data_IF_113339851101
#
_entry.id   IF_113339851101
#
_cell.length_a   1.000
_cell.length_b   1.000
_cell.length_c   1.000
_cell.angle_alpha   90.00
_cell.angle_beta   90.00
_cell.angle_gamma   90.00
#
_symmetry.space_group_name_H-M   'P 1'
#
loop_
_entity.id
_entity.type
_entity.pdbx_description
1 polymer ?
#
# COMPACT_ATOMS: atom_id res chain seq x y z
N UNK A 1 8.09 17.21 -9.75
CA UNK A 1 8.77 16.56 -8.85
C UNK A 1 8.75 15.16 -8.61
N UNK A 2 9.61 14.31 -8.32
CA UNK A 2 9.09 12.91 -7.91
C UNK A 2 8.18 12.84 -7.05
N UNK A 3 6.99 12.14 -7.04
CA UNK A 3 6.12 11.81 -5.92
C UNK A 3 6.50 10.96 -4.61
N UNK A 4 6.45 11.51 -3.63
CA UNK A 4 7.05 10.51 -2.01
C UNK A 4 6.67 9.36 -2.16
N UNK A 5 6.86 8.35 -1.51
CA UNK A 5 6.98 6.96 -1.42
C UNK A 5 5.37 6.80 -0.72
N UNK A 6 4.96 5.78 -1.04
CA UNK A 6 3.82 5.62 -0.17
C UNK A 6 4.10 5.29 1.12
N UNK A 7 3.25 5.68 2.15
CA UNK A 7 3.25 5.15 3.41
C UNK A 7 2.25 3.62 3.47
N UNK A 8 3.34 2.75 3.96
CA UNK A 8 2.43 1.39 4.00
C UNK A 8 3.20 0.61 4.86
N UNK A 9 2.15 0.10 5.66
CA UNK A 9 2.36 -1.12 6.98
C UNK A 9 1.46 -1.84 7.53
N UNK A 10 1.46 -2.98 8.21
CA UNK A 10 0.22 -3.70 8.22
C UNK A 10 -0.49 -3.00 9.50
N UNK A 11 -1.79 -3.00 9.26
CA UNK A 11 -2.87 -2.89 10.04
C UNK A 11 -3.03 -0.93 9.91
N UNK A 12 -2.68 -0.47 8.36
CA UNK A 12 -2.57 1.00 8.01
C UNK A 12 -4.26 1.15 7.61
N UNK A 13 -4.75 2.15 7.92
CA UNK A 13 -5.90 2.36 8.09
C UNK A 13 -6.11 3.22 6.78
N UNK A 14 -6.80 3.44 5.54
CA UNK A 14 -6.76 3.90 4.48
C UNK A 14 -8.07 4.58 4.15
N UNK A 15 -7.97 5.95 3.50
CA UNK A 15 -9.64 6.20 2.75
C UNK A 15 -8.65 6.20 1.01
N UNK A 16 -9.50 5.04 0.43
CA UNK A 16 -8.59 5.14 -0.84
C UNK A 16 -9.97 5.90 -1.99
N UNK A 17 -9.45 6.30 -2.66
CA UNK A 17 -10.00 6.74 -4.10
C UNK A 17 -9.89 6.30 -5.40
N UNK A 18 -10.29 5.58 -6.55
CA UNK A 18 -9.68 5.01 -7.66
C UNK A 18 -11.08 5.82 -8.53
N UNK A 19 -10.10 6.95 -9.49
CA UNK A 19 -11.12 7.42 -10.39
C UNK A 19 -10.90 6.94 -12.07
N UNK A 20 -12.41 6.86 -12.57
CA UNK A 20 -11.83 6.56 -14.25
C UNK A 20 -10.56 7.76 -15.11
N UNK A 21 -10.18 7.44 -15.99
CA UNK A 21 -9.44 8.52 -16.74
C UNK A 21 -9.84 9.24 -17.42
N UNK A 22 -9.69 10.51 -17.67
CA UNK A 22 -10.71 11.99 -18.02
C UNK A 22 -12.21 11.75 -17.56
N UNK A 23 -12.06 11.24 -15.93
CA UNK A 23 -13.19 11.52 -15.25
C UNK A 23 -14.46 10.56 -15.77
N UNK A 24 -14.31 9.58 -17.06
CA UNK A 24 -15.18 8.93 -17.84
C UNK A 24 -15.71 7.40 -16.58
N UNK A 25 -17.20 7.62 -17.11
CA UNK A 25 -17.98 5.87 -16.61
C UNK A 25 -17.00 4.81 -16.31
N UNK A 26 -16.80 4.69 -14.92
CA UNK A 26 -16.07 3.08 -14.77
C UNK A 26 -16.92 2.19 -14.93
N UNK A 27 -18.74 2.43 -14.54
CA UNK A 27 -19.45 1.84 -13.97
C UNK A 27 -20.48 2.09 -15.46
N UNK A 28 -21.12 1.52 -16.24
CA UNK A 28 -21.89 1.95 -17.51
C UNK A 28 -23.35 1.22 -17.29
N UNK A 29 -23.36 -0.15 -16.68
CA UNK A 29 -24.70 -0.72 -16.40
C UNK A 29 -24.57 -1.89 -14.43
N UNK A 30 -25.63 -1.98 -13.82
CA UNK A 30 -25.57 -2.97 -12.76
C UNK A 30 -24.68 -3.82 -12.83
N UNK A 31 -24.57 -4.74 -14.26
CA UNK A 31 -23.65 -6.02 -14.16
C UNK A 31 -22.13 -5.64 -13.89
N UNK A 32 -21.55 -4.31 -14.13
CA UNK A 32 -20.01 -3.57 -14.25
C UNK A 32 -20.13 -3.11 -12.51
N UNK A 33 -21.29 -3.49 -12.13
CA UNK A 33 -21.02 -2.33 -10.84
C UNK A 33 -20.97 -4.25 -9.71
N UNK A 34 -21.49 -5.24 -10.57
CA UNK A 34 -21.87 -6.14 -9.52
C UNK A 34 -20.54 -7.29 -9.55
N UNK A 35 -19.51 -6.69 -10.80
CA UNK A 35 -18.50 -7.47 -10.94
C UNK A 35 -17.07 -6.59 -10.40
N UNK A 36 -17.23 -5.42 -9.90
CA UNK A 36 -16.80 -4.78 -9.20
C UNK A 36 -16.24 -5.80 -7.45
N UNK A 37 -17.22 -5.54 -6.79
CA UNK A 37 -17.72 -6.28 -5.73
C UNK A 37 -17.28 -7.56 -6.07
N UNK A 38 -17.78 -8.24 -7.15
CA UNK A 38 -17.03 -9.82 -6.98
C UNK A 38 -15.56 -9.38 -6.70
N UNK A 39 -14.87 -8.71 -8.34
CA UNK A 39 -13.03 -8.48 -7.63
C UNK A 39 -13.15 -7.92 -6.32
N UNK A 40 -13.62 -7.55 -5.68
CA UNK A 40 -13.43 -6.60 -4.40
C UNK A 40 -13.62 -7.66 -3.16
N UNK A 41 -14.28 -8.74 -3.81
CA UNK A 41 -14.51 -9.59 -2.31
C UNK A 41 -13.48 -10.63 -2.94
N UNK A 42 -13.64 -11.21 -3.81
CA UNK A 42 -12.13 -12.19 -4.57
C UNK A 42 -10.99 -11.39 -4.12
N UNK A 43 -10.62 -10.47 -3.69
CA UNK A 43 -9.14 -9.70 -3.34
C UNK A 43 -8.89 -9.83 -1.99
N UNK A 44 -9.81 -9.34 -0.98
CA UNK A 44 -10.16 -9.70 0.32
C UNK A 44 -10.25 -11.08 0.67
N UNK A 45 -10.33 -11.84 0.22
CA UNK A 45 -10.43 -13.35 0.78
C UNK A 45 -8.90 -13.56 0.15
N UNK A 46 -8.06 -13.32 -0.75
CA UNK A 46 -6.84 -13.45 -0.74
C UNK A 46 -6.02 -12.92 -0.16
N UNK A 47 -5.92 -11.69 -0.08
CA UNK A 47 -5.18 -10.46 1.20
C UNK A 47 -5.02 -10.48 1.86
N UNK A 48 -6.41 -10.92 3.03
CA UNK A 48 -7.33 -11.10 4.20
C UNK A 48 -7.10 -9.45 4.46
N UNK A 49 -7.49 -8.26 4.16
CA UNK A 49 -7.36 -7.06 4.08
C UNK A 49 -9.17 -6.62 4.73
N UNK A 50 -9.38 -5.57 5.61
CA UNK A 50 -10.43 -5.22 6.83
C UNK A 50 -10.72 -4.12 5.14
N UNK A 51 -12.38 -4.16 5.20
CA UNK A 51 -13.19 -3.23 4.37
C UNK A 51 -14.09 -2.90 5.10
N UNK A 52 -14.28 -1.67 5.50
CA UNK A 52 -15.05 -1.10 6.46
C UNK A 52 -16.22 -0.56 6.08
N UNK A 53 -16.09 0.51 4.40
CA UNK A 53 -16.88 0.89 3.97
C UNK A 53 -16.49 0.85 2.35
N UNK A 54 -17.42 1.09 1.51
CA UNK A 54 -17.61 1.47 0.04
C UNK A 54 -18.51 2.20 -0.28
N UNK A 55 -18.21 2.86 -1.19
CA UNK A 55 -19.30 3.42 -2.32
C UNK A 55 -18.74 3.64 -3.78
N UNK A 56 -19.81 2.40 -4.37
CA UNK A 56 -19.38 3.03 -5.99
C UNK A 56 -20.17 3.99 -7.07
N UNK A 57 -19.34 5.42 -6.94
CA UNK A 57 -19.89 6.09 -7.66
C UNK A 57 -19.73 6.36 -9.26
N UNK A 58 -20.63 6.23 -10.30
CA UNK A 58 -20.52 6.56 -11.77
C UNK A 58 -18.88 5.99 -12.53
N UNK A 59 -18.36 7.23 -11.90
CA UNK A 59 -16.75 7.31 -12.49
C UNK A 59 -15.90 7.49 -11.41
N UNK A 60 -16.01 6.61 -10.44
CA UNK A 60 -14.91 6.54 -9.12
C UNK A 60 -15.29 5.95 -7.78
N UNK A 61 -14.06 5.63 -7.25
CA UNK A 61 -14.99 4.41 -6.09
C UNK A 61 -14.00 5.09 -5.07
N UNK A 62 -14.76 5.16 -3.71
CA UNK A 62 -14.58 5.46 -2.16
C UNK A 62 -14.10 3.85 -1.46
N UNK A 63 -13.37 3.46 -0.95
CA UNK A 63 -13.45 2.14 0.12
C UNK A 63 -12.56 2.97 1.25
N UNK A 64 -12.91 2.31 2.31
CA UNK A 64 -12.28 2.38 3.18
C UNK A 64 -11.45 1.03 4.35
N UNK A 65 -10.29 1.06 4.01
CA UNK A 65 -9.84 -0.08 3.85
C UNK A 65 -8.79 -0.39 4.91
N UNK A 66 -8.18 -1.45 6.33
CA UNK A 66 -7.23 -2.08 6.74
C UNK A 66 -6.84 -2.68 6.19
N UNK A 67 -5.28 -2.59 5.88
CA UNK A 67 -4.10 -3.87 5.57
C UNK A 67 -3.97 -4.29 6.03
N UNK A 68 -3.33 -5.73 5.69
CA UNK A 68 -2.84 -7.20 7.01
C UNK A 68 -1.62 -6.78 6.55
N UNK A 69 -0.74 -7.91 6.50
CA UNK A 69 0.37 -8.30 5.55
C UNK A 69 0.60 -7.89 4.39
N UNK A 70 -0.32 -7.56 3.89
CA UNK A 70 -0.45 -7.22 2.37
C UNK A 70 -0.30 -6.00 1.78
N UNK A 71 0.63 -5.40 1.19
CA UNK A 71 0.16 -3.81 1.31
C UNK A 71 -0.42 -3.45 0.10
N UNK A 72 -1.23 -2.21 0.41
CA UNK A 72 -2.24 -1.70 -0.28
C UNK A 72 -2.19 -1.51 -1.83
N UNK A 73 -0.80 -1.08 -2.12
CA UNK A 73 -0.40 -0.84 -3.63
C UNK A 73 -0.49 -2.22 -3.91
N UNK A 74 -0.39 -3.82 -3.45
CA UNK A 74 -0.47 -5.00 -4.42
C UNK A 74 -1.96 -5.33 -4.56
N UNK A 75 -2.80 -5.04 -3.08
CA UNK A 75 -4.14 -5.21 -3.48
C UNK A 75 -4.92 -4.04 -4.36
N UNK A 76 -4.38 -3.21 -4.19
CA UNK A 76 -5.18 -2.33 -5.72
C UNK A 76 -4.47 -2.10 -6.99
N UNK A 77 -3.79 -2.88 -6.97
CA UNK A 77 -3.10 -3.22 -8.11
C UNK A 77 -3.93 -4.64 -9.15
N UNK A 78 -3.97 -5.37 -7.65
CA UNK A 78 -4.70 -6.66 -8.16
C UNK A 78 -6.55 -6.26 -8.55
N UNK A 79 -7.34 -5.50 -8.04
CA UNK A 79 -8.19 -5.08 -7.85
C UNK A 79 -8.62 -4.46 -9.23
N UNK A 80 -7.71 -3.40 -9.55
CA UNK A 80 -7.59 -2.38 -10.64
C UNK A 80 -7.66 -2.94 -12.09
N UNK A 81 -6.41 -4.04 -12.20
CA UNK A 81 -5.97 -4.55 -13.27
C UNK A 81 -6.87 -5.46 -13.55
N UNK A 82 -7.15 -6.29 -12.49
CA UNK A 82 -8.75 -7.29 -12.97
C UNK A 82 -9.67 -6.88 -13.47
N UNK A 83 -10.43 -5.90 -12.86
CA UNK A 83 -11.85 -5.14 -13.35
C UNK A 83 -10.92 -4.50 -14.86
N UNK A 84 -10.02 -3.59 -14.72
CA UNK A 84 -9.69 -2.94 -16.48
C UNK A 84 -9.63 -4.21 -17.49
N UNK A 85 -9.12 -5.18 -17.52
CA UNK A 85 -9.06 -6.22 -17.76
C UNK A 85 -10.73 -6.71 -18.62
N UNK A 86 -11.30 -7.11 -17.60
CA UNK A 86 -12.50 -7.31 -17.85
C UNK A 86 -13.65 -6.46 -18.56
N UNK A 87 -13.56 -4.91 -17.87
CA UNK A 87 -13.82 -3.46 -18.77
C UNK A 87 -13.55 -3.65 -20.53
N UNK A 88 -12.19 -3.87 -20.17
CA UNK A 88 -11.80 -3.91 -21.65
C UNK A 88 -12.07 -4.59 -22.45
N UNK A 89 -12.53 -5.71 -22.31
CA UNK A 89 -12.91 -7.39 -23.22
C UNK A 89 -14.19 -6.64 -22.87
N UNK A 90 -15.20 -6.68 -22.40
CA UNK A 90 -16.66 -6.32 -22.66
C UNK A 90 -16.63 -5.26 -23.47
N UNK A 91 -16.38 -4.12 -22.95
CA UNK A 91 -16.57 -2.75 -23.88
C UNK A 91 -15.60 -2.71 -25.35
N UNK A 92 -14.90 -3.80 -25.64
CA UNK A 92 -13.83 -3.78 -26.89
C UNK A 92 -12.90 -2.32 -26.99
N UNK A 93 -12.47 -1.78 -25.67
CA UNK A 93 -11.81 -0.83 -25.45
C UNK A 93 -10.07 -1.38 -24.81
N UNK A 94 -9.08 -0.58 -25.31
CA UNK A 94 -7.55 -0.52 -25.09
C UNK A 94 -6.98 0.39 -23.92
N UNK A 95 -6.26 0.15 -23.40
CA UNK A 95 -5.34 1.21 -22.39
C UNK A 95 -6.43 1.21 -21.24
N UNK A 96 -5.80 2.26 -20.06
CA UNK A 96 -6.10 2.70 -18.93
C UNK A 96 -7.25 3.02 -18.94
N UNK A 97 -8.18 2.43 -17.78
CA UNK A 97 -9.67 2.47 -17.54
C UNK A 97 -9.36 3.39 -16.43
N UNK A 98 -8.48 3.51 -15.16
CA UNK A 98 -8.43 4.45 -14.26
C UNK A 98 -7.24 5.64 -14.49
N UNK A 99 -7.52 6.67 -14.22
CA UNK A 99 -6.59 7.99 -14.18
C UNK A 99 -5.34 7.72 -13.04
N UNK A 100 -4.25 6.88 -14.15
CA UNK A 100 -2.84 6.46 -13.27
C UNK A 100 -2.96 5.71 -11.99
N UNK A 101 -2.55 5.95 -10.98
CA UNK A 101 -2.72 5.67 -9.45
C UNK A 101 -3.73 6.03 -8.67
N UNK A 102 -4.13 5.24 -8.09
CA UNK A 102 -5.45 5.63 -6.84
C UNK A 102 -4.83 6.59 -6.07
N UNK A 103 -5.52 7.66 -4.92
CA UNK A 103 -5.24 8.54 -4.34
C UNK A 103 -5.69 7.80 -2.93
N UNK A 104 -4.62 7.53 -1.89
CA UNK A 104 -4.93 6.93 -0.52
C UNK A 104 -4.74 7.81 0.52
N UNK A 105 -5.24 8.26 1.12
CA UNK A 105 -5.04 8.75 2.29
C UNK A 105 -5.12 8.26 3.50
N UNK A 106 -3.75 8.39 4.52
CA UNK A 106 -3.71 7.07 5.84
C UNK A 106 -4.24 7.76 7.19
N UNK A 107 -5.20 7.38 7.44
CA UNK A 107 -6.06 8.02 8.49
C UNK A 107 -5.68 7.11 10.01
N UNK A 108 -5.74 8.09 10.97
CA UNK A 108 -5.93 7.48 11.99
C UNK A 108 -7.34 6.77 12.59
N UNK A 109 -6.84 5.53 12.56
CA UNK A 109 -8.29 4.41 12.41
C UNK A 109 -9.37 4.99 13.80
N UNK A 110 -9.09 5.54 14.68
CA UNK A 110 -9.77 5.83 16.36
C UNK A 110 -10.06 7.46 16.53
N UNK A 111 -9.52 8.16 15.60
CA UNK A 111 -10.14 9.13 15.53
C UNK A 111 -10.92 9.47 14.65
N UNK A 112 -10.83 8.73 13.23
CA UNK A 112 -11.35 9.21 12.21
C UNK A 112 -12.59 7.83 11.24
N UNK A 113 -12.59 6.82 11.85
CA UNK A 113 -13.21 5.57 11.64
C UNK A 113 -14.93 6.14 11.88
N UNK A 114 -15.62 6.42 12.30
CA UNK A 114 -16.86 6.90 12.23
C UNK A 114 -17.14 8.15 10.92
N UNK A 115 -16.47 9.03 11.17
CA UNK A 115 -16.52 10.22 10.47
C UNK A 115 -16.55 9.51 8.87
N UNK A 116 -15.42 9.04 8.46
CA UNK A 116 -15.09 8.48 7.68
C UNK A 116 -16.33 7.23 6.53
N UNK A 117 -16.67 6.85 7.27
CA UNK A 117 -17.96 5.48 7.09
C UNK A 117 -18.92 6.71 6.61
N UNK A 118 -19.16 7.20 7.96
CA UNK A 118 -20.52 8.46 7.34
C UNK A 118 -20.29 9.33 6.08
N UNK A 119 -19.12 9.75 6.13
CA UNK A 119 -18.10 10.64 4.79
C UNK A 119 -18.66 9.93 3.69
N UNK A 120 -18.12 8.52 3.14
CA UNK A 120 -17.89 7.52 2.29
C UNK A 120 -19.59 7.01 1.84
N UNK A 121 -20.55 7.09 3.06
CA UNK A 121 -22.22 6.75 2.45
C UNK A 121 -22.79 7.51 2.11
N UNK A 122 -22.52 8.73 2.69
CA UNK A 122 -23.39 9.75 2.12
C UNK A 122 -22.98 10.80 0.81
N UNK A 123 -21.68 10.40 0.50
CA UNK A 123 -21.16 10.45 -1.15
C UNK A 123 -22.21 10.33 -2.15
N UNK A 124 -23.11 9.75 -2.71
CA UNK A 124 -24.25 9.96 -2.88
C UNK A 124 -25.10 10.70 -3.23
N UNK A 125 -25.68 11.31 -2.02
CA UNK A 125 -26.35 12.57 -1.31
C UNK A 125 -25.61 13.67 -1.77
N UNK A 126 -24.28 13.97 -1.19
CA UNK A 126 -23.53 14.53 -1.64
C UNK A 126 -23.12 15.46 -3.20
N UNK A 127 -23.21 14.09 -3.68
CA UNK A 127 -23.49 14.15 -5.36
C UNK A 127 -24.63 14.69 -5.37
N UNK A 128 -25.81 14.93 -5.24
CA UNK A 128 -27.48 14.71 -5.35
C UNK A 128 -27.66 13.88 -6.64
N UNK A 129 -27.17 12.56 -6.32
CA UNK A 129 -28.03 11.41 -6.93
C UNK A 129 -28.74 10.52 -6.40
N UNK A 130 -29.11 10.59 -5.66
CA UNK A 130 -30.86 9.86 -4.57
C UNK A 130 -30.48 11.19 -3.23
N UNK A 131 -31.87 11.14 -2.87
CA UNK A 131 -32.29 11.72 -1.44
C UNK A 131 -31.30 11.60 -0.11
N UNK A 132 -31.99 10.41 -0.13
CA UNK A 132 -31.37 9.89 1.56
C UNK A 132 -29.99 8.80 0.71
N UNK A 133 -29.11 8.02 1.85
CA UNK A 133 -28.15 7.24 1.77
C UNK A 133 -28.85 6.05 1.51
N UNK A 134 -29.33 5.66 1.58
CA UNK A 134 -30.58 4.39 1.73
C UNK A 134 -31.17 4.52 0.57
N UNK A 135 -31.18 4.84 -0.31
CA UNK A 135 -31.58 4.69 -2.36
C UNK A 135 -30.50 4.53 -2.80
N UNK A 136 -29.13 4.13 -2.59
CA UNK A 136 -28.43 3.99 -3.07
C UNK A 136 -27.62 2.84 -2.89
N UNK A 137 -28.02 1.93 -3.82
CA UNK A 137 -27.71 0.52 -3.80
C UNK A 137 -26.00 -0.05 -3.52
N UNK A 138 -25.41 0.86 -4.72
CA UNK A 138 -24.05 0.40 -4.98
C UNK A 138 -23.22 1.19 -3.89
N UNK A 139 -23.67 0.77 -2.51
CA UNK A 139 -22.75 1.41 -1.02
C UNK A 139 -23.35 0.23 -0.11
N UNK A 140 -22.09 0.29 0.57
CA UNK A 140 -22.07 -0.54 2.12
C UNK A 140 -23.00 -0.36 3.35
N UNK A 141 -23.26 1.20 3.10
CA UNK A 141 -25.18 1.53 3.47
C UNK A 141 -25.60 1.07 4.27
N UNK A 142 -26.40 -0.16 3.23
CA UNK A 142 -27.40 -0.86 3.48
C UNK A 142 -27.15 -2.25 4.79
N UNK A 143 -25.66 -2.46 4.82
CA UNK A 143 -25.17 -3.75 5.30
C UNK A 143 -25.40 -3.31 6.94
N UNK A 144 -25.32 -2.29 6.96
CA UNK A 144 -24.97 -1.39 8.34
C UNK A 144 -26.91 -1.25 8.61
N UNK A 145 -27.46 -1.27 7.83
CA UNK A 145 -28.74 -1.08 8.56
C UNK A 145 -29.49 -2.82 8.51
N UNK A 146 -28.76 -3.37 7.69
CA UNK A 146 -29.69 -4.63 7.98
C UNK A 146 -28.39 -5.47 7.93
N UNK A 147 -28.72 -7.04 8.49
CA UNK A 147 -28.09 -8.27 8.38
C UNK A 147 -28.05 -9.08 7.63
N UNK A 148 -27.22 -9.27 7.05
CA UNK A 148 -27.01 -10.35 5.68
C UNK A 148 -25.52 -11.15 5.65
N UNK A 149 -25.85 -12.31 5.19
CA UNK A 149 -24.42 -13.72 5.10
C UNK A 149 -24.07 -13.12 3.70
N UNK A 150 -24.11 -11.80 2.72
CA UNK A 150 -23.62 -12.05 1.67
C UNK A 150 -22.62 -10.27 1.81
N UNK A 151 -22.78 -9.60 3.37
CA UNK A 151 -21.99 -8.76 3.68
C UNK A 151 -20.33 -8.91 3.36
N UNK A 152 -19.88 -8.03 2.14
CA UNK A 152 -18.07 -8.12 1.93
C UNK A 152 -17.52 -7.14 2.74
N UNK A 153 -18.06 -6.44 3.80
CA UNK A 153 -17.76 -5.65 5.31
C UNK A 153 -17.78 -5.94 6.37
N UNK A 154 -16.82 -5.53 6.88
CA UNK A 154 -16.54 -5.99 8.73
C UNK A 154 -16.99 -4.64 9.09
N UNK A 155 -18.36 -4.65 9.12
CA UNK A 155 -18.93 -3.81 10.05
C UNK A 155 -19.18 -4.16 11.27
N UNK A 156 -18.69 -4.84 12.06
CA UNK A 156 -19.33 -5.29 13.72
C UNK A 156 -17.91 -4.22 14.45
N UNK A 157 -16.96 -4.04 13.91
CA UNK A 157 -15.91 -3.41 14.42
C UNK A 157 -16.95 -2.01 14.60
N UNK A 158 -17.20 -1.00 13.67
CA UNK A 158 -18.32 -0.43 13.66
C UNK A 158 -19.28 0.11 14.30
N UNK A 159 -20.03 -1.02 14.29
CA UNK A 159 -21.31 -1.02 15.25
C UNK A 159 -21.23 -1.38 16.13
N UNK A 160 -19.92 -1.89 17.23
CA UNK A 160 -19.99 -2.46 18.60
C UNK A 160 -19.58 -0.94 19.41
N UNK A 161 -19.60 0.14 18.26
CA UNK A 161 -18.83 1.97 19.08
C UNK A 161 -20.45 2.20 19.04
N UNK A 162 -21.31 2.15 18.49
CA UNK A 162 -22.87 2.32 18.78
C UNK A 162 -23.55 1.06 20.39
N UNK A 163 -23.20 -0.03 20.10
CA UNK A 163 -23.91 -0.50 21.19
C UNK A 163 -23.41 -2.09 21.33
N UNK A 164 -23.31 -2.87 22.04
CA UNK A 164 -22.89 -4.06 22.55
C UNK A 164 -24.16 -4.91 21.58
N UNK A 165 -25.64 -4.49 21.96
CA UNK A 165 -26.84 -5.01 21.28
C UNK A 165 -26.91 -4.68 19.28
N UNK A 166 -26.57 -5.43 18.65
CA UNK A 166 -26.28 -5.67 17.20
C UNK A 166 -27.93 -4.59 16.63
N UNK A 167 -28.99 -4.90 17.31
CA UNK A 167 -30.26 -4.12 16.98
C UNK A 167 -30.49 -2.64 17.22
N UNK A 168 -29.79 -2.74 18.19
CA UNK A 168 -29.61 -1.08 18.91
C UNK A 168 -28.37 -0.44 18.07
N UNK A 169 -27.39 -0.66 18.12
CA UNK A 169 -26.23 -0.56 17.25
C UNK A 169 -26.92 -0.12 15.96
N UNK A 170 -27.69 -0.79 14.83
CA UNK A 170 -27.61 -0.49 13.50
C UNK A 170 -28.87 0.41 13.71
N UNK A 171 -29.24 0.51 14.58
CA UNK A 171 -30.83 1.51 14.72
C UNK A 171 -30.30 2.82 14.84
N UNK A 172 -29.00 3.31 15.83
CA UNK A 172 -28.00 4.51 16.35
C UNK A 172 -27.10 4.29 15.16
N UNK A 173 -26.87 3.56 14.27
CA UNK A 173 -25.67 3.89 13.27
C UNK A 173 -26.59 4.63 12.13
N UNK A 174 -27.98 4.53 12.21
CA UNK A 174 -28.77 4.68 11.23
C UNK A 174 -29.51 6.65 11.12
N UNK A 175 -29.36 6.32 12.86
CA UNK A 175 -29.56 7.88 13.27
C UNK A 175 -27.94 9.05 13.18
N UNK A 176 -27.31 8.10 13.35
CA UNK A 176 -25.88 9.06 13.30
C UNK A 176 -25.76 9.27 11.96
N UNK A 177 -26.04 8.40 10.96
CA UNK A 177 -25.74 8.94 9.19
C UNK A 177 -26.84 9.54 9.09
N UNK A 178 -28.02 9.67 9.43
CA UNK A 178 -29.22 10.64 8.91
C UNK A 178 -29.04 11.80 9.59
N UNK A 179 -28.33 12.05 10.85
CA UNK A 179 -28.22 13.43 11.15
C UNK A 179 -27.19 14.11 10.49
N UNK A 180 -28.33 15.40 10.08
CA UNK A 180 -27.57 16.64 9.37
C UNK A 180 -26.18 17.39 9.61
N UNK A 181 -25.84 16.73 10.90
CA UNK A 181 -24.10 17.31 10.99
C UNK A 181 -22.88 16.88 10.11
N UNK A 182 -23.19 18.08 8.92
CA UNK A 182 -22.40 17.26 7.58
C UNK A 182 -20.91 17.39 7.92
N UNK A 183 -20.10 16.06 8.11
CA UNK A 183 -18.69 16.19 7.98
C UNK A 183 -18.48 16.64 6.93
N UNK A 184 -17.71 17.89 6.72
CA UNK A 184 -17.43 18.88 5.86
C UNK A 184 -16.20 18.46 5.02
N UNK A 185 -16.54 18.61 3.50
CA UNK A 185 -15.25 17.82 2.44
C UNK A 185 -13.71 18.33 3.02
N UNK A 186 -13.64 19.77 3.65
CA UNK A 186 -12.52 20.02 4.73
C UNK A 186 -11.80 19.20 5.50
N UNK A 187 -13.03 18.54 6.34
CA UNK A 187 -12.01 17.90 7.86
C UNK A 187 -11.92 17.04 7.00
N UNK A 188 -11.79 15.68 6.18
CA UNK A 188 -11.28 15.32 5.56
C UNK A 188 -10.06 14.83 4.46
N UNK A 189 -10.09 16.05 3.90
CA UNK A 189 -8.81 16.27 3.05
C UNK A 189 -7.92 17.78 4.07
N UNK A 190 -8.00 17.69 5.09
CA UNK A 190 -7.20 18.75 5.81
C UNK A 190 -6.34 17.81 6.39
N UNK A 191 -5.36 17.23 5.11
CA UNK A 191 -4.24 16.27 6.06
C UNK A 191 -2.74 16.88 5.85
N UNK A 192 -1.80 16.19 6.57
CA UNK A 192 -0.76 16.32 7.22
C UNK A 192 0.24 15.94 5.28
N UNK A 193 0.68 17.32 4.86
CA UNK A 193 1.95 16.61 4.20
C UNK A 193 0.51 15.56 2.18
N UNK A 194 -0.33 16.05 2.67
CA UNK A 194 -1.44 15.30 1.43
C UNK A 194 -1.48 13.96 1.35
N UNK A 195 -0.96 13.58 2.73
CA UNK A 195 -1.12 11.62 2.72
C UNK A 195 -1.61 11.25 4.26
N UNK A 196 -1.52 12.37 5.00
CA UNK A 196 -1.69 12.19 6.27
C UNK A 196 -3.11 12.73 7.10
N UNK A 197 -4.27 11.87 7.68
CA UNK A 197 -4.97 12.30 8.79
C UNK A 197 -4.94 11.89 9.86
N UNK A 198 -4.49 12.68 10.63
CA UNK A 198 -4.31 12.70 11.79
C UNK A 198 -3.86 13.90 12.63
N UNK A 199 -3.78 13.97 13.70
CA UNK A 199 -2.67 15.17 14.26
C UNK A 199 -1.41 15.21 13.95
N UNK A 200 -0.50 15.71 14.79
CA UNK A 200 0.79 15.97 14.46
C UNK A 200 1.22 14.43 15.44
N UNK A 201 0.90 14.37 16.36
CA UNK A 201 1.63 12.71 16.84
C UNK A 201 1.17 12.05 16.40
N UNK A 202 0.10 11.85 15.38
CA UNK A 202 -0.28 10.41 14.79
C UNK A 202 0.65 10.42 13.39
N UNK A 203 1.12 11.31 13.26
CA UNK A 203 1.55 11.63 11.38
C UNK A 203 3.11 11.47 11.95
N UNK A 204 4.16 12.11 13.33
CA UNK A 204 5.03 11.71 13.54
C UNK A 204 5.39 10.09 14.19
N UNK A 205 4.15 9.81 14.76
CA UNK A 205 4.51 8.23 14.87
C UNK A 205 4.90 7.14 13.33
N UNK A 206 3.59 7.49 12.71
CA UNK A 206 3.65 6.79 11.62
C UNK A 206 4.82 7.23 10.26
N UNK A 207 5.31 8.31 10.57
CA UNK A 207 7.05 8.43 10.18
C UNK A 207 7.82 7.87 10.25
N UNK A 208 8.10 7.87 11.28
CA UNK A 208 8.94 7.18 12.57
C UNK A 208 8.81 5.46 11.86
N UNK A 209 7.13 4.99 12.34
CA UNK A 209 7.48 3.65 11.79
C UNK A 209 7.36 3.18 10.74
N UNK A 210 7.18 4.39 9.62
CA UNK A 210 7.97 4.10 8.51
C UNK A 210 9.58 4.13 7.59
N UNK A 211 10.08 5.11 8.83
CA UNK A 211 11.58 5.17 8.47
C UNK A 211 11.99 4.16 9.61
N UNK A 212 11.50 3.86 10.70
CA UNK A 212 11.68 2.67 11.45
C UNK A 212 11.24 1.13 10.66
N UNK A 213 10.45 1.61 9.40
CA UNK A 213 9.81 0.33 8.45
C UNK A 213 10.89 -0.16 7.68
N UNK A 214 11.96 -0.24 7.70
CA UNK A 214 13.26 -0.93 6.93
C UNK A 214 12.12 -1.95 6.71
N UNK A 215 12.27 -2.73 5.33
CA UNK A 215 11.17 -3.87 5.15
C UNK A 215 11.68 -5.14 6.03
N UNK A 216 10.89 -5.90 6.93
CA UNK A 216 11.40 -7.18 7.24
C UNK A 216 12.55 -7.99 7.11
N UNK A 217 13.55 -8.06 7.10
CA UNK A 217 14.89 -8.20 6.54
C UNK A 217 15.84 -7.43 6.25
N UNK A 218 15.90 -6.08 6.38
CA UNK A 218 16.61 -5.39 6.40
C UNK A 218 17.25 -5.13 7.34
N UNK A 219 18.83 -5.09 7.25
CA UNK A 219 19.75 -4.67 8.63
C UNK A 219 20.41 -3.64 8.49
N UNK A 220 20.24 -3.03 9.80
CA UNK A 220 21.26 -1.64 9.57
C UNK A 220 22.11 -1.67 9.18
N UNK A 221 23.17 -0.39 8.80
CA UNK A 221 24.43 -0.08 8.29
C UNK A 221 25.68 0.08 9.05
N UNK A 222 25.45 -1.38 9.81
CA UNK A 222 26.56 -1.79 9.95
C UNK A 222 27.88 -1.95 9.85
N UNK A 223 27.70 -2.32 8.76
CA UNK A 223 28.98 -2.18 8.17
C UNK A 223 29.12 -1.34 6.56
N UNK A 224 30.47 -1.14 6.49
CA UNK A 224 30.58 0.21 5.12
C UNK A 224 30.68 -0.66 3.95
N UNK A 225 30.38 0.05 2.73
CA UNK A 225 30.41 -0.87 1.20
C UNK A 225 32.25 -1.03 1.14
N UNK A 226 33.07 -0.47 2.02
CA UNK A 226 34.42 -0.86 1.68
C UNK A 226 34.86 -1.95 2.09
N UNK A 227 33.75 -2.06 3.64
CA UNK A 227 34.15 -3.53 4.17
C UNK A 227 33.48 -4.65 3.50
N UNK A 228 32.22 -4.64 3.26
CA UNK A 228 31.47 -5.68 2.55
C UNK A 228 32.20 -6.30 1.41
N UNK A 229 33.12 -5.10 0.53
CA UNK A 229 33.48 -5.38 -0.51
C UNK A 229 35.11 -6.46 -0.67
N UNK A 230 35.61 -6.33 1.03
CA UNK A 230 36.98 -6.44 1.06
C UNK A 230 36.52 -8.31 2.17
N UNK A 231 35.32 -8.36 2.45
CA UNK A 231 34.54 -9.79 2.86
C UNK A 231 34.19 -10.74 1.10
N UNK A 232 34.21 -9.46 0.26
CA UNK A 232 33.56 -10.89 -1.09
C UNK A 232 35.47 -11.24 -1.39
N UNK A 233 36.68 -10.02 -1.52
CA UNK A 233 37.64 -10.19 -1.85
C UNK A 233 38.01 -11.66 -1.10
N UNK A 234 37.69 -11.52 0.04
CA UNK A 234 38.54 -12.44 1.03
C UNK A 234 37.69 -14.05 0.70
N UNK A 235 36.50 -14.09 0.67
CA UNK A 235 36.17 -15.27 0.42
C UNK A 235 35.76 -15.72 -1.11
N UNK A 236 36.16 -14.60 -2.20
CA UNK A 236 35.89 -15.17 -3.58
C UNK A 236 36.99 -14.55 -4.80
N UNK A 237 38.25 -13.94 -4.06
CA UNK A 237 39.26 -13.56 -4.77
C UNK A 237 38.79 -12.08 -5.82
N UNK A 238 38.04 -11.77 -5.64
CA UNK A 238 37.09 -10.56 -6.49
C UNK A 238 37.43 -9.21 -5.85
N UNK A 239 38.58 -8.52 -6.47
CA UNK A 239 38.51 -7.02 -5.85
C UNK A 239 37.61 -5.82 -6.10
N UNK A 240 37.63 -5.13 -5.35
CA UNK A 240 36.83 -4.03 -5.52
C UNK A 240 36.98 -3.32 -6.84
N UNK A 241 38.24 -2.95 -7.32
CA UNK A 241 38.54 -2.95 -8.48
C UNK A 241 38.09 -3.36 -9.64
N UNK A 242 38.07 -4.49 -9.36
CA UNK A 242 37.59 -5.78 -10.50
C UNK A 242 36.24 -5.67 -10.80
N UNK A 243 35.35 -5.64 -9.57
CA UNK A 243 34.00 -5.10 -10.01
C UNK A 243 33.93 -3.74 -10.28
N UNK A 244 34.66 -2.98 -10.23
CA UNK A 244 34.38 -1.74 -11.30
C UNK A 244 34.33 -1.69 -12.36
N UNK A 245 35.44 -2.53 -13.12
CA UNK A 245 35.45 -2.51 -14.32
C UNK A 245 34.86 -2.95 -15.58
N UNK A 246 35.05 -2.60 -16.48
CA UNK A 246 34.01 -3.46 -17.63
C UNK A 246 34.31 -4.88 -17.81
N UNK A 247 34.25 -6.09 -17.34
CA UNK A 247 34.04 -7.19 -17.17
C UNK A 247 33.07 -8.41 -17.69
N UNK A 248 33.15 -8.96 -18.72
CA UNK A 248 32.05 -10.18 -19.15
C UNK A 248 32.35 -11.49 -18.03
N UNK A 249 33.59 -11.64 -17.56
CA UNK A 249 33.98 -12.75 -16.71
C UNK A 249 32.99 -13.14 -15.66
N UNK A 250 32.31 -14.34 -15.85
CA UNK A 250 31.58 -14.77 -14.71
C UNK A 250 32.02 -14.60 -13.57
N UNK A 251 33.22 -14.34 -12.48
CA UNK A 251 33.17 -14.65 -11.52
C UNK A 251 32.82 -13.16 -10.83
N UNK A 252 33.56 -12.43 -11.74
CA UNK A 252 33.36 -10.61 -11.78
C UNK A 252 31.67 -10.69 -11.61
N UNK A 253 31.69 -10.64 -12.26
CA UNK A 253 30.05 -10.95 -11.83
C UNK A 253 28.92 -11.26 -11.20
N UNK A 254 29.32 -12.45 -10.56
CA UNK A 254 29.04 -13.23 -9.65
C UNK A 254 29.12 -12.10 -8.34
N UNK A 255 30.54 -11.95 -8.38
CA UNK A 255 31.22 -10.73 -7.07
C UNK A 255 29.94 -9.80 -7.42
N UNK A 256 29.96 -8.67 -8.20
CA UNK A 256 28.67 -7.85 -8.45
C UNK A 256 27.80 -8.22 -7.96
N UNK A 257 27.01 -9.22 -8.43
CA UNK A 257 25.88 -9.46 -8.15
C UNK A 257 25.54 -10.04 -5.99
N UNK A 258 26.70 -10.46 -5.64
CA UNK A 258 26.63 -10.28 -4.34
C UNK A 258 26.76 -9.40 -3.48
N UNK A 259 27.74 -8.60 -4.46
CA UNK A 259 28.11 -7.62 -3.20
C UNK A 259 26.95 -6.52 -3.76
N UNK A 260 26.37 -6.55 -4.39
CA UNK A 260 24.50 -5.94 -4.65
C UNK A 260 23.56 -6.63 -3.75
N UNK A 261 23.56 -7.54 -3.72
CA UNK A 261 23.16 -8.12 -2.51
C UNK A 261 22.80 -7.94 -1.25
N UNK A 262 24.17 -8.27 -0.64
CA UNK A 262 24.69 -7.66 0.53
C UNK A 262 24.64 -6.49 0.79
N UNK A 263 24.78 -5.28 0.30
CA UNK A 263 25.16 -4.42 0.40
C UNK A 263 23.55 -3.83 0.43
N UNK A 264 22.46 -4.45 0.13
CA UNK A 264 21.16 -3.87 -0.36
C UNK A 264 20.64 -4.88 1.18
N UNK A 265 21.15 -5.76 1.57
CA UNK A 265 20.57 -6.46 2.79
C UNK A 265 21.08 -5.47 4.08
N UNK A 266 22.00 -5.12 3.97
CA UNK A 266 22.72 -3.73 4.86
C UNK A 266 22.14 -2.72 5.02
N UNK A 267 21.25 -2.53 4.05
CA UNK A 267 20.47 -1.06 4.28
C UNK A 267 20.78 0.08 3.11
N UNK A 268 22.01 -0.10 2.30
CA UNK A 268 22.15 0.59 1.31
C UNK A 268 21.50 0.16 -0.50
N UNK A 269 21.00 2.24 -0.33
CA UNK A 269 20.02 2.63 -1.46
C UNK A 269 20.45 1.88 -2.88
N UNK A 270 20.13 1.15 -3.93
CA UNK A 270 20.49 0.86 -5.14
C UNK A 270 21.49 1.73 -5.74
N UNK A 271 20.93 3.13 -5.60
CA UNK A 271 21.85 4.19 -6.27
C UNK A 271 23.45 4.48 -5.10
N UNK A 272 23.41 3.88 -4.01
CA UNK A 272 24.75 3.88 -3.45
C UNK A 272 25.59 3.12 -3.84
N UNK A 273 25.19 1.95 -3.94
CA UNK A 273 25.65 0.38 -4.28
C UNK A 273 25.90 0.71 -5.58
N UNK A 274 25.05 1.34 -6.82
CA UNK A 274 25.73 1.75 -8.26
C UNK A 274 26.99 2.79 -8.20
N UNK A 275 26.97 3.91 -7.60
CA UNK A 275 28.03 4.70 -7.30
C UNK A 275 29.35 4.09 -6.53
N UNK A 276 28.91 3.44 -5.45
CA UNK A 276 30.22 2.61 -5.18
C UNK A 276 30.83 1.53 -6.10
N UNK A 277 30.05 0.86 -6.73
CA UNK A 277 30.57 -0.10 -8.36
C UNK A 277 30.82 1.25 -9.51
N UNK A 278 30.81 1.93 -9.91
CA UNK A 278 31.02 2.54 -11.10
C UNK A 278 29.63 2.17 -12.07
N UNK A 279 28.82 1.94 -11.75
CA UNK A 279 27.73 0.82 -12.45
C UNK A 279 26.32 1.63 -12.73
N UNK A 280 25.53 1.07 -13.83
CA UNK A 280 24.38 1.36 -14.02
C UNK A 280 23.52 0.62 -12.68
N UNK A 281 22.92 2.00 -12.00
CA UNK A 281 21.57 1.62 -10.93
C UNK A 281 20.44 0.83 -11.62
N UNK A 282 20.20 0.75 -13.05
CA UNK A 282 19.52 -0.61 -13.10
C UNK A 282 19.76 -1.74 -13.67
N UNK A 283 20.92 -2.10 -13.45
CA UNK A 283 21.89 -3.42 -13.26
C UNK A 283 21.82 -3.44 -12.04
N UNK A 284 22.00 -2.92 -11.00
CA UNK A 284 21.94 -3.15 -9.47
C UNK A 284 20.92 -3.54 -9.07
N UNK A 285 19.34 -2.88 -9.66
CA UNK A 285 18.45 -2.98 -9.20
C UNK A 285 18.10 -5.08 -9.97
N UNK A 286 18.42 -4.99 -11.01
CA UNK A 286 18.53 -6.90 -12.09
C UNK A 286 18.98 -7.52 -10.68
N UNK A 287 20.69 -7.32 -9.98
CA UNK A 287 20.73 -7.93 -9.59
C UNK A 287 20.33 -8.32 -7.68
N UNK A 288 19.52 -7.53 -7.47
CA UNK A 288 18.81 -6.94 -6.14
C UNK A 288 17.52 -8.38 -6.87
N UNK A 289 16.87 -8.61 -7.55
CA UNK A 289 16.09 -9.13 -8.29
C UNK A 289 16.09 -10.66 -7.97
N UNK A 290 17.09 -10.91 -8.04
CA UNK A 290 17.36 -12.62 -8.39
C UNK A 290 17.81 -12.88 -7.00
N UNK A 291 17.08 -13.88 -6.75
CA UNK A 291 16.90 -14.71 -5.15
C UNK A 291 18.06 -16.05 -5.58
N UNK A 292 18.15 -16.46 -6.51
CA UNK A 292 19.27 -17.26 -6.51
C UNK A 292 20.66 -17.30 -5.46
N UNK A 293 20.97 -16.18 -5.13
CA UNK A 293 22.25 -15.92 -4.98
C UNK A 293 21.83 -15.97 -3.65
N UNK A 294 21.36 -16.44 -2.55
CA UNK A 294 21.37 -16.64 -0.73
C UNK A 294 22.13 -17.21 -0.35
N UNK A 295 22.36 -18.46 -0.96
CA UNK A 295 23.13 -19.16 0.25
C UNK A 295 24.71 -18.44 0.03
N UNK A 296 25.39 -18.04 -0.81
CA UNK A 296 26.44 -17.49 -0.98
C UNK A 296 26.52 -15.94 0.08
N UNK A 297 25.75 -14.92 -0.60
CA UNK A 297 25.41 -13.97 0.49
C UNK A 297 25.47 -14.44 2.30
N UNK A 298 24.45 -15.44 2.23
CA UNK A 298 24.78 -15.90 3.43
C UNK A 298 25.97 -16.05 4.31
N UNK A 299 26.78 -17.21 3.22
CA UNK A 299 28.55 -16.84 3.52
C UNK A 299 29.30 -15.51 3.84
N UNK A 300 29.22 -14.69 3.11
CA UNK A 300 29.62 -12.91 3.36
C UNK A 300 28.92 -12.99 4.40
N UNK A 301 27.84 -12.52 4.85
CA UNK A 301 27.18 -12.32 5.93
C UNK A 301 27.70 -12.85 7.51
N UNK A 302 27.73 -14.13 6.79
CA UNK A 302 28.30 -15.05 8.71
C UNK A 302 29.99 -14.42 8.49
N UNK A 303 30.43 -13.97 7.88
CA UNK A 303 31.87 -13.17 7.72
C UNK A 303 32.33 -12.33 8.39
N UNK A 304 30.70 -11.39 7.73
CA UNK A 304 31.05 -10.13 8.18
C UNK A 304 30.77 -9.77 9.53
N UNK A 305 30.02 -10.64 10.08
CA UNK A 305 29.30 -10.53 11.55
C UNK A 305 30.50 -11.47 12.29
N UNK A 306 31.90 -12.03 12.06
CA UNK A 306 32.92 -12.24 12.94
C UNK A 306 33.65 -11.11 13.55
N UNK A 307 33.62 -9.93 12.22
CA UNK A 307 34.14 -8.32 12.31
C UNK A 307 33.51 -7.40 13.32
N UNK A 308 33.59 -6.48 13.97
CA UNK A 308 33.41 -5.31 14.90
C UNK A 308 32.70 -4.76 13.01
N UNK A 309 31.49 -4.20 13.84
CA UNK A 309 30.95 -3.15 12.79
C UNK A 309 31.61 -2.09 12.60
N UNK A 310 31.44 -1.51 11.49
CA UNK A 310 32.82 -0.29 10.88
C UNK A 310 31.87 1.22 11.02
N UNK A 311 30.54 1.10 11.05
CA UNK A 311 29.62 2.01 10.95
C UNK A 311 28.84 2.40 12.38
N UNK A 312 29.45 3.30 12.69
CA UNK A 312 28.34 3.23 14.51
C UNK A 312 27.04 4.36 13.99
N UNK A 313 26.59 3.54 15.02
CA UNK A 313 24.98 3.53 14.80
C UNK A 313 24.66 4.63 15.62
N UNK A 314 25.17 6.00 15.42
CA UNK A 314 25.20 7.28 16.25
C UNK A 314 24.03 7.88 14.72
N UNK A 315 23.26 8.35 14.57
CA UNK A 315 22.96 9.73 14.40
C UNK A 315 20.88 9.13 14.29
#
# INVERSE_FOLDING_TARGET
>A
MARKPRIEFEGAFYHVITRGNQRQKIFRDDEDYGKYLEVLARYKDLYKYRLYAYVLMGNHVHLLVETGETPLSKILQGINQSYTGRFNRRYRTVGHLFQGRYKAILCDRDSYLLSLVKYIHLNPVRAHLVKTPQEYRWSSHRYYLRSTDKSIVDEDLVLRLFSADKKAARRLYGAFVGNEIVVKKEDIYNTIDKRILGDETFADRVIDKCEAGIEPGRREREYSLPAISGVIEEIFGITPTQMREKSKDGNISRGRKMFSLVAHDFGYKGREIAAYMRKDPALITRHIKQKEMKKDAAKVIAKLKERKPDVNSQV
#
